data_IF_168137431152
#
_entry.id   IF_168137431152
#
_cell.length_a   1.000
_cell.length_b   1.000
_cell.length_c   1.000
_cell.angle_alpha   90.00
_cell.angle_beta   90.00
_cell.angle_gamma   90.00
#
_symmetry.space_group_name_H-M   'P 1'
#
loop_
_entity.id
_entity.type
_entity.pdbx_description
1 polymer ?
#
# COMPACT_ATOMS: atom_id res chain seq x y z
N UNK A 1 14.62 10.75 -8.06
CA UNK A 1 13.45 11.32 -8.55
C UNK A 1 11.78 11.26 -8.05
N UNK A 2 11.28 12.42 -8.45
CA UNK A 2 10.06 12.64 -7.63
C UNK A 2 9.00 11.47 -7.88
N UNK A 3 8.09 10.91 -7.59
CA UNK A 3 7.17 10.15 -7.57
C UNK A 3 6.15 10.72 -8.71
N UNK A 4 6.03 9.83 -9.73
CA UNK A 4 4.85 10.68 -10.61
C UNK A 4 3.40 10.06 -10.64
N UNK A 5 2.96 11.14 -9.52
CA UNK A 5 1.15 10.64 -8.88
C UNK A 5 0.68 10.20 -10.08
N UNK A 6 0.62 10.92 -11.06
CA UNK A 6 -0.56 10.59 -11.97
C UNK A 6 0.01 9.00 -12.93
N UNK A 7 1.43 8.83 -13.44
CA UNK A 7 1.58 7.50 -13.58
C UNK A 7 1.35 6.36 -12.42
N UNK A 8 1.56 6.82 -11.57
CA UNK A 8 1.22 5.88 -10.03
C UNK A 8 -0.56 5.39 -10.28
N UNK A 9 -1.17 6.10 -10.56
CA UNK A 9 -2.51 6.22 -10.15
C UNK A 9 -3.02 5.73 -11.59
N UNK A 10 -2.38 5.86 -12.91
CA UNK A 10 -2.79 5.00 -13.72
C UNK A 10 -2.23 3.73 -13.55
N UNK A 11 -0.92 3.28 -13.42
CA UNK A 11 -0.76 1.76 -13.15
C UNK A 11 -1.50 1.00 -11.88
N UNK A 12 -1.88 1.77 -11.21
CA UNK A 12 -3.46 1.69 -10.17
C UNK A 12 -4.07 0.65 -10.72
N UNK A 13 -4.77 2.01 -11.65
CA UNK A 13 -5.85 1.52 -12.31
C UNK A 13 -6.36 0.57 -13.67
N UNK A 14 -4.78 0.57 -13.89
CA UNK A 14 -5.11 -1.04 -15.45
C UNK A 14 -4.54 -1.94 -14.79
N UNK A 15 -3.94 -1.78 -13.48
CA UNK A 15 -3.62 -3.19 -12.72
C UNK A 15 -1.71 -3.59 -13.35
N UNK A 16 -1.30 -2.45 -13.68
CA UNK A 16 -0.13 -2.28 -14.02
C UNK A 16 1.24 -2.53 -13.63
N UNK A 17 1.16 -3.17 -12.37
CA UNK A 17 2.00 -3.72 -11.27
C UNK A 17 3.27 -3.72 -11.31
N UNK A 18 3.98 -4.43 -12.62
CA UNK A 18 5.17 -4.32 -13.00
C UNK A 18 5.51 -2.77 -13.42
N UNK A 19 5.15 -1.91 -14.12
CA UNK A 19 4.87 -0.63 -14.23
C UNK A 19 5.10 0.37 -12.77
N UNK A 20 4.11 0.21 -12.17
CA UNK A 20 4.07 0.52 -10.85
C UNK A 20 5.67 0.32 -9.91
N UNK A 21 5.72 -1.01 -10.04
CA UNK A 21 7.00 -1.47 -8.94
C UNK A 21 8.65 -0.84 -9.78
N UNK A 22 8.42 -1.23 -11.30
CA UNK A 22 9.45 -1.11 -11.65
C UNK A 22 10.14 0.21 -12.24
N UNK A 23 9.33 1.29 -12.89
CA UNK A 23 9.45 2.35 -13.61
C UNK A 23 9.41 3.37 -12.45
N UNK A 24 7.80 3.20 -11.17
CA UNK A 24 7.71 4.45 -10.69
C UNK A 24 8.67 4.62 -9.59
N UNK A 25 8.30 3.15 -8.65
CA UNK A 25 9.15 3.21 -7.40
C UNK A 25 10.91 2.87 -7.52
N UNK A 26 11.10 2.18 -8.68
CA UNK A 26 12.45 1.95 -8.48
C UNK A 26 12.95 0.74 -7.77
N UNK A 27 12.02 -0.78 -8.28
CA UNK A 27 12.35 -1.91 -7.81
C UNK A 27 12.73 -2.88 -8.94
N UNK A 28 13.53 -3.95 -8.43
CA UNK A 28 14.02 -4.77 -9.62
C UNK A 28 12.93 -5.47 -9.92
N UNK A 29 13.16 -6.01 -10.94
CA UNK A 29 11.90 -7.12 -11.97
C UNK A 29 12.34 -8.27 -11.32
N UNK A 30 11.06 -8.99 -10.73
CA UNK A 30 11.24 -10.37 -10.51
C UNK A 30 10.41 -11.32 -11.34
N UNK A 31 10.26 -12.68 -11.73
CA UNK A 31 10.03 -13.04 -12.95
C UNK A 31 9.56 -14.64 -12.93
N UNK A 32 9.88 -15.05 -11.55
CA UNK A 32 9.67 -16.39 -11.21
C UNK A 32 8.02 -16.85 -10.76
N UNK A 33 7.61 -16.87 -11.27
CA UNK A 33 5.97 -17.01 -10.59
C UNK A 33 6.00 -18.48 -9.51
N UNK A 34 5.28 -18.60 -8.54
CA UNK A 34 4.77 -19.55 -7.50
C UNK A 34 3.34 -20.00 -7.02
N UNK A 35 3.01 -21.33 -7.26
CA UNK A 35 1.68 -21.46 -6.74
C UNK A 35 1.28 -21.58 -5.67
N UNK A 36 0.46 -21.77 -4.59
CA UNK A 36 0.17 -22.03 -3.45
C UNK A 36 -1.43 -22.46 -3.40
N UNK A 37 -1.03 -23.61 -2.63
CA UNK A 37 -2.42 -24.39 -2.70
C UNK A 37 -2.96 -24.28 -1.22
N UNK A 38 -4.04 -23.68 -0.83
CA UNK A 38 -5.02 -23.43 0.19
C UNK A 38 -6.50 -24.11 0.34
N UNK A 39 -6.52 -24.89 0.94
CA UNK A 39 -7.92 -25.72 1.13
C UNK A 39 -8.18 -26.37 -0.17
N UNK A 40 -7.71 -27.24 -0.92
CA UNK A 40 -7.66 -27.45 -2.24
C UNK A 40 -8.01 -26.44 -3.47
N UNK A 41 -7.45 -25.82 -3.33
CA UNK A 41 -7.39 -24.47 -4.29
C UNK A 41 -6.18 -24.22 -4.27
N UNK A 42 -5.82 -24.31 -5.90
CA UNK A 42 -4.83 -23.11 -6.37
C UNK A 42 -4.55 -21.93 -6.73
N UNK A 43 -3.68 -21.32 -6.32
CA UNK A 43 -3.48 -19.79 -6.16
C UNK A 43 -2.44 -19.10 -6.75
N UNK A 44 -2.30 -18.62 -7.93
CA UNK A 44 -1.11 -18.03 -8.54
C UNK A 44 -0.75 -17.06 -8.38
N UNK A 45 0.26 -16.58 -7.95
CA UNK A 45 1.25 -15.93 -7.65
C UNK A 45 2.05 -15.37 -8.74
N UNK A 46 1.62 -14.44 -9.68
CA UNK A 46 2.52 -13.93 -10.83
C UNK A 46 3.00 -12.50 -9.86
N UNK A 47 4.89 -13.12 -10.49
CA UNK A 47 5.67 -12.18 -9.81
C UNK A 47 5.99 -10.75 -10.24
N UNK A 48 5.59 -10.09 -9.30
CA UNK A 48 5.97 -8.17 -10.10
C UNK A 48 7.08 -7.65 -10.23
N UNK A 49 7.75 -7.62 -9.17
CA UNK A 49 8.72 -6.87 -8.98
C UNK A 49 9.86 -7.52 -7.61
N UNK A 50 10.91 -6.91 -7.01
CA UNK A 50 11.69 -7.37 -5.27
C UNK A 50 12.48 -6.55 -5.33
N UNK A 51 12.91 -6.25 -4.32
CA UNK A 51 13.44 -5.28 -3.74
C UNK A 51 14.85 -5.49 -2.75
N UNK A 52 15.51 -5.90 -2.83
CA UNK A 52 16.78 -7.01 -1.83
C UNK A 52 16.17 -7.99 -1.36
N UNK A 53 15.45 -8.48 -1.83
CA UNK A 53 14.56 -9.75 -1.21
C UNK A 53 13.59 -9.46 -0.41
N UNK A 54 12.97 -8.46 -0.87
CA UNK A 54 11.35 -8.36 -0.65
C UNK A 54 10.99 -8.24 -1.89
N UNK A 55 9.97 -9.69 -1.96
CA UNK A 55 8.82 -9.77 -2.71
C UNK A 55 7.35 -9.38 -3.21
N UNK A 56 7.20 -8.80 -4.24
CA UNK A 56 5.99 -8.57 -4.06
C UNK A 56 5.61 -9.48 -5.68
N UNK A 57 3.79 -10.02 -5.39
CA UNK A 57 3.41 -10.78 -5.84
C UNK A 57 2.25 -10.43 -6.17
N UNK A 58 1.31 -10.23 -7.35
CA UNK A 58 -0.05 -9.95 -7.42
C UNK A 58 -0.96 -11.45 -7.32
N UNK A 59 -1.87 -11.73 -6.47
CA UNK A 59 -2.53 -13.25 -6.59
C UNK A 59 -3.75 -12.99 -7.40
N UNK A 60 -3.89 -13.74 -8.45
CA UNK A 60 -4.63 -13.93 -8.44
C UNK A 60 -5.89 -15.12 -8.58
N UNK A 61 -6.74 -15.01 -8.81
CA UNK A 61 -7.84 -16.66 -8.76
C UNK A 61 -8.02 -17.48 -10.15
N UNK A 62 -7.70 -18.71 -10.11
CA UNK A 62 -8.33 -19.56 -10.92
C UNK A 62 -9.39 -19.96 -11.46
N UNK A 63 -9.67 -19.95 -12.48
CA UNK A 63 -11.17 -20.47 -13.14
C UNK A 63 -12.27 -19.66 -12.54
N UNK A 64 -12.76 -20.39 -11.75
CA UNK A 64 -14.05 -19.88 -11.36
C UNK A 64 -14.53 -19.33 -9.71
N UNK A 65 -13.34 -19.67 -9.14
CA UNK A 65 -13.12 -19.82 -7.62
C UNK A 65 -13.06 -18.24 -7.22
N UNK A 66 -14.01 -17.95 -5.87
CA UNK A 66 -14.10 -16.54 -5.53
C UNK A 66 -13.00 -15.85 -5.24
N UNK A 67 -13.42 -14.91 -4.86
CA UNK A 67 -12.06 -14.13 -4.47
C UNK A 67 -11.89 -14.20 -3.04
N UNK A 68 -10.33 -14.53 -2.65
CA UNK A 68 -10.24 -15.25 -1.15
C UNK A 68 -10.36 -13.82 -0.01
N UNK A 69 -11.29 -14.90 1.14
CA UNK A 69 -11.24 -14.15 1.59
C UNK A 69 -9.97 -13.68 2.67
N UNK A 70 -10.28 -12.80 4.19
CA UNK A 70 -9.50 -12.40 4.69
C UNK A 70 -8.34 -13.96 5.73
N UNK A 71 -9.55 -14.81 6.10
CA UNK A 71 -8.84 -16.46 6.32
C UNK A 71 -8.24 -16.82 5.68
N UNK A 72 -8.38 -16.92 3.98
CA UNK A 72 -7.76 -17.48 3.35
C UNK A 72 -6.24 -16.74 2.69
N UNK A 73 -6.85 -15.42 3.15
CA UNK A 73 -5.24 -14.58 2.36
C UNK A 73 -3.93 -14.94 3.79
N UNK A 74 -4.55 -15.11 4.55
CA UNK A 74 -4.03 -15.14 5.75
C UNK A 74 -3.05 -16.52 5.69
N UNK A 75 -3.91 -17.46 5.15
CA UNK A 75 -3.04 -19.32 4.99
C UNK A 75 -2.64 -18.85 4.07
N UNK A 76 -2.37 -18.21 2.63
CA UNK A 76 -1.45 -17.64 1.66
C UNK A 76 -0.46 -17.34 1.72
N UNK A 77 -0.58 -15.94 2.95
CA UNK A 77 0.50 -15.33 3.12
C UNK A 77 1.17 -16.29 3.98
N UNK A 78 1.15 -17.41 5.15
CA UNK A 78 1.52 -18.55 5.81
C UNK A 78 2.46 -19.32 4.54
N UNK A 79 1.81 -19.65 3.29
CA UNK A 79 2.71 -20.24 2.66
C UNK A 79 3.47 -19.45 1.85
N UNK A 80 3.46 -18.33 1.49
CA UNK A 80 4.47 -17.58 1.12
C UNK A 80 5.26 -17.43 1.89
N UNK A 81 5.50 -16.93 3.02
CA UNK A 81 6.51 -16.79 3.96
C UNK A 81 7.77 -18.50 4.52
N UNK A 82 7.07 -19.15 3.83
CA UNK A 82 8.02 -20.32 3.73
C UNK A 82 9.01 -20.16 2.70
N UNK A 83 8.87 -19.41 1.56
CA UNK A 83 9.76 -19.24 0.51
C UNK A 83 10.40 -17.87 0.73
N UNK A 84 9.33 -16.22 1.12
CA UNK A 84 9.79 -15.26 1.23
C UNK A 84 9.43 -14.75 2.31
N UNK A 85 10.19 -14.53 3.04
CA UNK A 85 10.35 -14.13 4.79
C UNK A 85 9.83 -12.54 4.70
N UNK A 86 9.97 -11.53 3.52
CA UNK A 86 9.84 -10.23 3.22
C UNK A 86 9.11 -10.40 2.43
N UNK A 87 7.72 -10.09 2.21
CA UNK A 87 7.23 -9.71 0.91
C UNK A 87 5.70 -9.20 1.04
N UNK A 88 5.33 -8.82 -0.11
CA UNK A 88 3.94 -8.13 -0.40
C UNK A 88 2.83 -8.66 -1.02
N UNK A 89 1.57 -8.88 -1.25
CA UNK A 89 0.90 -9.49 -1.93
C UNK A 89 0.00 -8.60 -2.27
N UNK A 90 -0.65 -8.55 -3.75
CA UNK A 90 -1.54 -7.60 -4.10
C UNK A 90 -3.35 -8.55 -4.85
N UNK A 91 -3.99 -9.23 -3.99
CA UNK A 91 -4.76 -9.84 -4.60
C UNK A 91 -5.83 -8.98 -5.78
N UNK A 92 -6.30 -9.28 -6.33
CA UNK A 92 -7.00 -8.71 -7.69
C UNK A 92 -8.18 -9.61 -7.82
N UNK A 93 -9.63 -8.60 -7.93
CA UNK A 93 -10.60 -9.58 -8.19
C UNK A 93 -10.67 -9.55 -9.75
N UNK A 94 -11.57 -10.77 -10.44
CA UNK A 94 -11.46 -10.66 -11.49
C UNK A 94 -12.13 -9.43 -12.53
N UNK A 95 -13.27 -8.95 -11.81
CA UNK A 95 -13.92 -7.65 -11.87
C UNK A 95 -12.82 -6.84 -12.44
N UNK A 96 -11.75 -6.55 -12.08
CA UNK A 96 -10.90 -5.76 -11.91
C UNK A 96 -11.39 -4.25 -11.12
N UNK A 97 -12.23 -4.47 -9.81
CA UNK A 97 -13.05 -3.38 -9.09
C UNK A 97 -12.22 -3.24 -7.91
N UNK A 98 -11.04 -4.39 -7.71
CA UNK A 98 -10.74 -4.36 -6.11
C UNK A 98 -9.49 -4.88 -6.06
N UNK A 99 -8.60 -4.45 -5.75
CA UNK A 99 -7.01 -5.06 -4.66
C UNK A 99 -7.03 -4.56 -3.66
N UNK A 100 -6.31 -5.84 -2.70
CA UNK A 100 -6.05 -5.44 -1.54
C UNK A 100 -4.93 -5.88 -1.50
N UNK A 101 -3.95 -5.13 -0.70
CA UNK A 101 -2.62 -5.17 -0.32
C UNK A 101 -2.50 -5.48 0.32
N UNK A 102 -1.69 -6.72 1.12
CA UNK A 102 -1.39 -7.25 1.77
C UNK A 102 -0.18 -7.68 2.41
N UNK A 103 0.27 -6.67 3.82
CA UNK A 103 1.56 -7.40 4.68
C UNK A 103 1.64 -7.74 5.81
N UNK A 104 2.44 -8.27 6.01
CA UNK A 104 2.34 -9.29 7.74
C UNK A 104 3.48 -8.33 8.39
N UNK A 105 3.27 -7.83 9.10
CA UNK A 105 4.10 -7.72 10.07
C UNK A 105 4.50 -9.07 10.97
N UNK A 106 5.75 -9.07 11.30
CA UNK A 106 6.48 -10.15 12.03
C UNK A 106 7.53 -9.86 12.60
N UNK A 107 7.37 -9.96 14.12
CA UNK A 107 8.46 -9.46 15.13
C UNK A 107 8.29 -10.75 16.11
N UNK A 108 9.35 -11.16 16.54
CA UNK A 108 10.08 -11.92 17.19
C UNK A 108 9.46 -12.22 18.66
N UNK A 109 8.88 -13.14 19.09
CA UNK A 109 8.23 -13.41 20.25
C UNK A 109 6.71 -12.48 20.23
N UNK A 110 6.24 -12.14 19.15
CA UNK A 110 5.10 -11.83 18.66
C UNK A 110 4.28 -12.45 17.99
N UNK A 111 2.76 -12.81 18.04
CA UNK A 111 2.01 -13.07 17.10
C UNK A 111 2.25 -12.05 15.63
N UNK A 112 2.33 -12.93 14.53
CA UNK A 112 2.09 -12.27 13.16
C UNK A 112 0.94 -10.97 13.02
N UNK A 113 0.91 -9.73 12.10
CA UNK A 113 0.05 -9.18 12.45
C UNK A 113 -0.56 -8.52 10.90
N UNK A 114 -1.77 -8.91 10.37
CA UNK A 114 -1.49 -8.73 9.13
C UNK A 114 -2.25 -7.43 8.94
N UNK A 115 -1.93 -6.47 8.18
CA UNK A 115 -2.16 -5.57 7.59
C UNK A 115 -2.29 -4.91 6.21
N UNK A 116 -3.86 -5.05 6.02
CA UNK A 116 -4.33 -4.84 4.58
C UNK A 116 -5.22 -3.35 4.29
N UNK A 117 -4.79 -2.95 3.34
CA UNK A 117 -5.08 -1.93 2.36
C UNK A 117 -6.11 -1.75 1.03
N UNK A 118 -7.36 -2.16 1.35
CA UNK A 118 -8.04 -1.89 0.27
C UNK A 118 -8.08 -0.75 -0.78
N UNK A 119 -7.70 -1.30 -2.16
CA UNK A 119 -8.19 -0.09 -3.15
C UNK A 119 -9.06 -0.52 -3.72
N UNK A 120 -10.31 0.58 -4.03
CA UNK A 120 -11.36 0.38 -5.15
C UNK A 120 -11.14 0.85 -6.34
N UNK A 121 -11.30 0.34 -7.85
CA UNK A 121 -10.94 0.77 -8.80
C UNK A 121 -11.63 2.74 -9.44
N UNK A 122 -12.56 2.95 -8.60
CA UNK A 122 -13.57 3.87 -8.38
C UNK A 122 -12.81 5.47 -7.48
N UNK A 123 -12.11 4.77 -6.58
CA UNK A 123 -11.46 5.71 -5.66
C UNK A 123 -10.61 6.13 -6.20
N UNK A 124 -9.93 7.62 -5.61
CA UNK A 124 -8.76 9.04 -6.13
C UNK A 124 -7.49 7.67 -5.88
N UNK A 125 -7.50 6.62 -4.63
CA UNK A 125 -6.42 5.87 -4.48
C UNK A 125 -5.43 6.42 -3.77
N UNK A 126 -5.58 7.99 -3.10
CA UNK A 126 -4.83 8.87 -2.54
C UNK A 126 -3.97 8.35 -1.54
N UNK A 127 -4.86 7.58 -0.68
CA UNK A 127 -4.16 7.03 0.71
C UNK A 127 -3.34 5.30 0.21
N UNK A 128 -3.56 4.88 -0.54
CA UNK A 128 -2.13 4.12 -1.08
C UNK A 128 -1.38 4.48 -1.43
N UNK A 129 -1.84 5.76 -2.61
CA UNK A 129 -0.44 6.67 -2.97
C UNK A 129 0.29 6.63 -2.63
N UNK A 130 -0.16 7.39 -0.69
CA UNK A 130 0.43 7.87 0.37
C UNK A 130 1.76 6.85 0.68
N UNK A 131 1.41 5.59 0.72
CA UNK A 131 2.30 4.26 1.42
C UNK A 131 2.71 4.36 0.22
N UNK A 132 2.76 3.71 -1.18
CA UNK A 132 3.80 3.93 -2.34
C UNK A 132 4.39 4.85 -1.91
N UNK A 133 4.62 6.39 -1.66
CA UNK A 133 5.55 7.04 -1.90
C UNK A 133 7.13 6.13 -0.94
N UNK A 134 6.58 5.76 0.44
CA UNK A 134 7.77 5.20 1.16
C UNK A 134 8.36 3.98 0.59
N UNK A 135 7.93 3.64 -0.66
CA UNK A 135 8.59 2.17 -1.32
C UNK A 135 9.44 2.61 -2.51
N UNK A 136 9.64 4.30 -2.44
CA UNK A 136 10.15 4.46 -3.87
C UNK A 136 11.71 4.54 -3.06
N UNK A 137 12.61 3.94 -4.16
CA UNK A 137 14.38 3.92 -3.66
C UNK A 137 14.66 4.45 -5.32
N UNK A 138 15.69 5.35 -4.76
CA UNK A 138 16.62 5.87 -5.84
C UNK A 138 17.81 5.25 -6.45
N UNK A 139 18.54 5.64 -7.42
CA UNK A 139 19.40 4.90 -7.62
C UNK A 139 21.01 5.28 -6.81
N UNK A 140 20.82 6.58 -6.15
CA UNK A 140 21.67 6.97 -5.30
C UNK A 140 21.46 6.24 -3.90
N UNK A 141 20.43 5.67 -3.86
CA UNK A 141 20.24 4.88 -2.44
C UNK A 141 20.87 3.03 -2.43
N UNK A 142 20.73 3.05 -3.86
CA UNK A 142 20.65 1.56 -3.75
C UNK A 142 22.35 0.74 -3.33
N UNK A 143 23.19 1.61 -3.51
CA UNK A 143 24.37 0.93 -3.13
C UNK A 143 24.83 0.66 -1.81
N UNK A 144 24.19 1.15 -0.54
CA UNK A 144 24.26 1.04 0.65
C UNK A 144 22.41 0.16 1.21
N UNK A 145 21.78 0.44 0.06
CA UNK A 145 20.24 -0.42 0.43
C UNK A 145 20.20 -1.66 0.98
N UNK A 146 19.77 -2.40 2.36
CA UNK A 146 19.74 -3.83 2.68
C UNK A 146 18.11 -4.09 2.59
N UNK A 147 18.27 -5.23 2.95
CA UNK A 147 16.65 -6.05 3.39
C UNK A 147 16.26 -5.56 4.59
N UNK A 148 17.18 -4.97 5.00
CA UNK A 148 16.34 -4.16 6.71
C UNK A 148 15.92 -2.78 6.14
N UNK A 149 16.54 -2.27 5.70
CA UNK A 149 16.14 -1.28 5.42
C UNK A 149 14.52 -1.29 4.45
N UNK A 150 14.26 -1.82 3.35
CA UNK A 150 13.19 -2.21 2.20
C UNK A 150 12.41 -2.70 3.43
N UNK A 151 12.40 -3.70 4.12
CA UNK A 151 11.58 -4.17 4.99
C UNK A 151 10.99 -2.86 6.41
N UNK A 152 12.05 -2.11 6.27
CA UNK A 152 12.32 -1.06 7.44
C UNK A 152 10.80 -0.18 6.79
N UNK A 153 10.71 0.29 5.62
CA UNK A 153 10.17 1.36 4.83
C UNK A 153 8.62 0.68 4.31
N UNK A 154 8.82 -0.11 4.18
CA UNK A 154 7.34 -1.44 3.86
C UNK A 154 6.57 -1.58 5.73
N UNK A 155 6.99 -1.57 6.38
CA UNK A 155 6.26 -1.26 7.54
C UNK A 155 5.74 0.08 7.66
N UNK A 156 6.81 0.74 7.52
CA UNK A 156 6.32 2.49 7.80
C UNK A 156 4.67 2.49 6.98
N UNK A 157 5.61 1.90 5.88
CA UNK A 157 4.33 2.14 4.87
C UNK A 157 2.89 2.00 5.01
N UNK A 158 2.95 0.65 5.57
CA UNK A 158 1.67 -0.34 6.16
C UNK A 158 1.36 -0.64 7.57
N UNK A 159 2.35 -0.71 8.38
CA UNK A 159 1.90 -1.00 9.59
C UNK A 159 2.00 0.86 10.73
N UNK A 160 0.94 1.94 9.71
CA UNK A 160 0.45 2.83 10.17
C UNK A 160 -0.85 2.89 10.89
N UNK A 161 -0.26 1.96 12.55
CA UNK A 161 -1.23 2.17 13.50
C UNK A 161 -2.14 2.96 14.06
N UNK A 162 -3.21 3.76 13.31
CA UNK A 162 -4.48 4.12 14.32
C UNK A 162 -4.11 5.79 14.36
N UNK A 163 -2.90 6.50 13.99
CA UNK A 163 -2.67 8.06 13.92
C UNK A 163 -3.02 8.39 12.95
N UNK A 164 -3.76 7.69 11.88
CA UNK A 164 -4.53 8.35 10.46
C UNK A 164 -5.97 8.49 11.18
N UNK A 165 -6.81 7.87 12.04
CA UNK A 165 -7.84 8.45 12.94
C UNK A 165 -7.95 9.07 13.63
N UNK A 166 -6.66 9.06 14.44
CA UNK A 166 -6.36 10.17 15.72
C UNK A 166 -6.06 11.17 15.05
N UNK A 167 -5.47 11.32 14.17
CA UNK A 167 -5.03 12.61 13.14
C UNK A 167 -6.37 13.10 12.28
N UNK A 168 -7.09 12.44 12.15
CA UNK A 168 -8.12 12.69 11.10
C UNK A 168 -9.16 13.68 12.14
N UNK A 169 -9.65 13.06 13.09
CA UNK A 169 -10.19 13.05 14.20
C UNK A 169 -9.78 14.57 14.97
N UNK A 170 -8.43 14.51 15.65
CA UNK A 170 -8.12 15.78 15.74
C UNK A 170 -8.26 16.89 14.75
N UNK A 171 -7.52 16.49 13.56
CA UNK A 171 -7.50 17.42 12.67
C UNK A 171 -8.70 18.37 12.25
N UNK A 172 -10.02 17.53 11.90
CA UNK A 172 -11.32 17.51 12.09
C UNK A 172 -11.45 18.45 13.68
N UNK A 173 -11.28 18.07 14.65
CA UNK A 173 -11.59 19.09 15.59
C UNK A 173 -10.50 20.37 15.66
N UNK A 174 -9.13 20.58 15.09
CA UNK A 174 -8.79 21.69 15.36
C UNK A 174 -8.95 22.61 14.52
N UNK A 175 -9.65 21.61 13.02
CA UNK A 175 -10.43 22.39 12.10
C UNK A 175 -11.47 22.71 12.41
N UNK A 176 -12.24 22.37 13.11
CA UNK A 176 -13.69 23.41 13.79
C UNK A 176 -13.32 24.21 14.52
N UNK A 177 -12.28 24.40 15.16
CA UNK A 177 -12.04 25.12 16.26
C UNK A 177 -11.13 26.27 15.39
N UNK A 178 -10.26 25.92 14.80
CA UNK A 178 -9.53 27.11 13.67
C UNK A 178 -10.37 28.06 12.87
N UNK A 179 -11.44 27.23 12.51
CA UNK A 179 -12.67 28.23 11.80
C UNK A 179 -13.78 29.23 12.30
N UNK A 180 -13.33 28.61 13.39
CA UNK A 180 -14.08 29.76 14.84
C UNK A 180 -13.50 30.79 14.95
N UNK A 181 -12.19 30.61 14.75
CA UNK A 181 -11.06 32.10 15.12
C UNK A 181 -10.82 32.81 13.79
N UNK A 182 -11.14 32.48 12.55
CA UNK A 182 -11.43 33.26 11.62
C UNK A 182 -12.13 34.13 11.20
N UNK A 183 -11.62 35.72 11.80
CA UNK A 183 -12.25 36.69 11.44
C UNK A 183 -12.13 37.64 10.16
N UNK A 184 -12.70 38.01 8.84
CA UNK A 184 -12.65 39.05 8.02
C UNK A 184 -12.02 38.20 6.69
N UNK A 185 -12.48 36.79 6.63
CA UNK A 185 -12.36 36.13 5.30
C UNK A 185 -14.21 36.03 4.78
N UNK A 186 -14.35 37.10 3.72
CA UNK A 186 -16.02 36.89 3.54
C UNK A 186 -16.83 35.89 2.70
N UNK A 187 -15.63 34.56 2.42
CA UNK A 187 -16.29 34.09 1.51
C UNK A 187 -16.03 32.04 2.82
N UNK A 188 -16.92 31.56 2.65
CA UNK A 188 -16.58 30.51 3.49
C UNK A 188 -16.68 29.08 3.19
N UNK A 189 -16.22 29.10 1.60
CA UNK A 189 -15.78 28.49 0.70
C UNK A 189 -13.98 28.64 1.00
N UNK A 190 -13.60 29.67 0.51
CA UNK A 190 -12.35 30.01 0.99
C UNK A 190 -11.85 29.92 2.27
N UNK A 191 -12.71 30.06 3.46
CA UNK A 191 -12.25 29.76 4.86
C UNK A 191 -11.98 28.98 5.18
N UNK A 192 -12.87 27.56 5.00
CA UNK A 192 -12.34 26.25 4.65
C UNK A 192 -11.18 25.36 4.31
N UNK A 193 -10.91 25.95 3.18
CA UNK A 193 -9.85 25.86 2.05
C UNK A 193 -8.41 26.34 3.03
N UNK A 194 -8.71 27.84 3.27
CA UNK A 194 -7.66 28.44 3.87
C UNK A 194 -7.29 27.58 5.16
N UNK A 195 -8.45 27.33 5.78
CA UNK A 195 -7.89 26.24 7.20
C UNK A 195 -7.58 24.80 6.97
N UNK A 196 -8.17 24.29 5.57
CA UNK A 196 -7.34 22.75 5.39
C UNK A 196 -5.52 23.48 5.00
N UNK A 197 -5.34 24.45 4.16
CA UNK A 197 -4.58 24.41 4.27
C UNK A 197 -3.31 25.01 5.08
N UNK A 198 -3.94 25.55 6.21
CA UNK A 198 -3.19 26.39 7.47
C UNK A 198 -2.34 25.11 7.86
N UNK A 199 -3.61 24.12 8.63
CA UNK A 199 -3.62 23.00 9.49
C UNK A 199 -2.83 21.79 9.25
N UNK A 200 -3.01 21.57 7.24
CA UNK A 200 -1.84 20.81 6.68
C UNK A 200 -0.48 21.00 7.03
N UNK A 201 -0.24 23.12 7.18
CA UNK A 201 1.35 23.15 7.79
C UNK A 201 1.57 23.44 9.04
N UNK A 202 0.74 23.09 9.79
CA UNK A 202 1.23 23.21 11.32
C UNK A 202 0.62 22.04 12.19
N UNK A 203 0.74 20.74 11.08
CA UNK A 203 0.30 19.77 11.77
C UNK A 203 0.94 18.09 11.22
#
# INVERSE_FOLDING_TARGET
MPLNIVQVRECLRSYNFDSLFVNELGWERYKTPHEVSVDDQTYILSPVAEKRGLAVFACSVSGDSPFPDYATRRKIDRHVAKFFREHLIIYVDKARGIQIWQWVKREPGRPAACREHTYYHEQSGEALVQKLRSLVFTLEEEEDLSIVDVASRTRAAFDVEHITKRFYDRFKTEHGAFLKFLKGIPDEELQRWYASVMLNRLM
#
